data_IF_759528372652
#
_entry.id   IF_759528372652
#
_cell.length_a   1.000
_cell.length_b   1.000
_cell.length_c   1.000
_cell.angle_alpha   90.00
_cell.angle_beta   90.00
_cell.angle_gamma   90.00
#
_symmetry.space_group_name_H-M   'P 1'
#
loop_
_entity.id
_entity.type
_entity.pdbx_description
1 polymer ?
#
# COMPACT_ATOMS: atom_id res chain seq x y z
N UNK A 1 1.44 -8.80 47.20
CA UNK A 1 1.70 -8.50 45.75
C UNK A 1 1.84 -7.41 45.28
N UNK A 2 2.63 -6.94 45.07
CA UNK A 2 3.05 -5.65 44.10
C UNK A 2 2.41 -5.49 42.96
N UNK A 3 1.82 -4.69 42.55
CA UNK A 3 0.83 -4.56 41.33
C UNK A 3 2.50 -4.03 40.36
N UNK A 4 2.91 -4.60 39.46
CA UNK A 4 3.97 -4.14 38.38
C UNK A 4 2.83 -3.01 37.72
N UNK A 5 3.56 -1.80 37.57
CA UNK A 5 3.18 -1.23 36.89
C UNK A 5 3.16 -1.47 35.26
N UNK A 6 1.77 -1.33 34.56
CA UNK A 6 1.62 -1.22 33.47
C UNK A 6 2.48 -0.69 32.79
N UNK A 7 3.16 -1.10 31.49
CA UNK A 7 3.45 -0.10 30.97
C UNK A 7 3.19 0.75 30.19
N UNK A 8 3.08 1.96 30.08
CA UNK A 8 2.93 2.95 29.50
C UNK A 8 2.43 2.94 28.10
N UNK A 9 1.36 3.06 27.33
CA UNK A 9 1.17 2.72 25.74
C UNK A 9 1.89 3.87 25.17
N UNK A 10 2.98 3.42 24.62
CA UNK A 10 3.52 4.77 24.08
C UNK A 10 2.73 5.31 23.10
N UNK A 11 3.13 6.78 23.28
CA UNK A 11 2.37 7.90 22.47
C UNK A 11 2.57 7.18 20.34
N UNK A 12 0.92 7.20 20.30
CA UNK A 12 1.00 7.08 18.92
C UNK A 12 1.35 8.34 18.15
N UNK A 13 2.01 9.41 18.49
CA UNK A 13 2.70 10.31 17.71
C UNK A 13 3.90 10.17 17.82
N UNK A 14 4.36 9.53 19.10
CA UNK A 14 6.07 9.45 19.12
C UNK A 14 6.41 7.97 18.75
N UNK A 15 5.55 7.17 18.16
CA UNK A 15 5.80 5.80 16.67
C UNK A 15 6.31 6.76 15.42
N UNK A 16 7.18 6.08 14.95
CA UNK A 16 7.73 6.43 13.53
C UNK A 16 6.62 6.14 12.46
N UNK A 17 6.40 7.53 11.66
CA UNK A 17 5.57 7.43 10.99
C UNK A 17 5.78 6.47 9.95
N UNK A 18 5.08 6.17 8.79
CA UNK A 18 4.76 4.91 7.85
C UNK A 18 6.11 5.43 7.37
N UNK A 19 6.48 6.87 6.44
CA UNK A 19 7.70 6.86 5.59
C UNK A 19 8.63 6.54 6.49
N UNK A 20 9.06 6.37 7.61
CA UNK A 20 10.16 5.57 8.84
C UNK A 20 10.23 4.31 8.54
N UNK A 21 9.38 3.76 8.54
CA UNK A 21 9.22 2.22 9.12
C UNK A 21 9.87 1.20 7.52
N UNK A 22 10.44 -0.16 8.06
CA UNK A 22 10.15 -1.01 7.15
C UNK A 22 9.01 -1.27 6.42
N UNK A 23 9.60 -1.35 4.78
CA UNK A 23 8.22 -1.38 3.64
C UNK A 23 7.71 -2.94 4.13
N UNK A 24 8.27 -3.50 4.05
CA UNK A 24 7.24 -4.78 4.27
C UNK A 24 8.39 -6.26 5.05
N UNK A 25 7.43 -7.20 5.41
CA UNK A 25 8.13 -8.40 5.26
C UNK A 25 7.34 -9.49 5.51
N UNK A 26 7.57 -10.52 4.85
CA UNK A 26 6.99 -11.58 4.12
C UNK A 26 7.19 -12.76 5.07
N UNK A 27 5.67 -13.68 5.79
CA UNK A 27 6.04 -14.53 6.75
C UNK A 27 5.39 -15.65 6.09
N UNK A 28 5.99 -17.00 6.28
CA UNK A 28 5.29 -18.13 6.11
C UNK A 28 5.51 -19.28 7.41
N UNK A 29 4.58 -20.42 7.16
CA UNK A 29 4.55 -21.56 8.53
C UNK A 29 5.45 -21.53 9.32
N UNK A 30 4.30 -19.79 10.55
CA UNK A 30 5.18 -19.63 11.86
C UNK A 30 3.61 -18.71 12.62
N UNK A 31 3.97 -19.14 14.01
CA UNK A 31 3.52 -18.04 14.87
C UNK A 31 3.54 -16.97 15.05
N UNK A 32 2.99 -15.98 14.97
CA UNK A 32 3.08 -14.66 15.27
C UNK A 32 2.19 -14.54 16.92
N UNK A 33 3.39 -13.80 18.00
CA UNK A 33 2.45 -13.37 19.15
C UNK A 33 3.53 -12.09 19.08
N UNK A 34 2.77 -11.56 20.93
CA UNK A 34 3.79 -10.39 21.06
C UNK A 34 4.14 -10.81 22.53
N UNK A 35 5.35 -9.57 22.50
CA UNK A 35 6.45 -10.01 23.55
C UNK A 35 6.43 -8.26 23.69
N UNK A 36 6.08 -7.75 24.61
CA UNK A 36 6.76 -6.39 24.86
C UNK A 36 5.82 -5.40 23.78
N UNK A 37 6.92 -4.58 22.96
CA UNK A 37 6.62 -4.06 21.79
C UNK A 37 6.86 -4.45 20.77
N UNK A 38 7.44 -5.84 20.68
CA UNK A 38 7.65 -6.54 19.80
C UNK A 38 6.43 -7.46 19.41
N UNK A 39 6.51 -7.73 17.98
CA UNK A 39 6.28 -9.20 17.49
C UNK A 39 6.82 -10.36 17.23
N UNK A 40 6.59 -11.20 18.17
CA UNK A 40 7.18 -12.56 17.88
C UNK A 40 6.95 -13.23 16.93
N UNK A 41 7.86 -14.01 15.84
CA UNK A 41 7.54 -15.00 14.92
C UNK A 41 8.44 -16.16 15.23
N UNK A 42 7.80 -17.12 15.96
CA UNK A 42 7.73 -18.55 16.09
C UNK A 42 7.74 -19.78 15.26
N UNK A 43 9.23 -20.20 14.32
CA UNK A 43 9.08 -21.51 13.77
C UNK A 43 9.57 -22.30 14.16
N UNK A 44 9.73 -23.18 13.18
CA UNK A 44 10.57 -24.70 13.43
C UNK A 44 12.45 -24.50 14.06
N UNK A 45 12.41 -23.38 13.51
CA UNK A 45 14.18 -23.10 13.61
C UNK A 45 14.38 -21.43 15.17
N UNK A 46 13.47 -21.22 15.41
CA UNK A 46 13.41 -20.47 16.83
C UNK A 46 12.44 -19.63 16.98
N UNK A 47 12.66 -18.30 17.39
CA UNK A 47 11.68 -17.55 17.85
C UNK A 47 12.65 -15.81 17.54
N UNK A 48 12.22 -15.19 16.77
CA UNK A 48 12.45 -14.30 16.00
C UNK A 48 11.28 -12.63 16.71
N UNK A 49 12.43 -11.92 17.52
CA UNK A 49 11.59 -10.43 17.81
C UNK A 49 11.56 -9.48 16.70
N UNK A 50 10.86 -8.93 15.93
CA UNK A 50 10.63 -7.28 15.39
C UNK A 50 10.06 -6.60 16.04
N UNK A 51 10.54 -5.62 16.30
CA UNK A 51 9.68 -4.10 16.75
C UNK A 51 8.59 -3.56 15.87
N UNK A 52 8.02 -3.93 16.57
CA UNK A 52 6.25 -3.39 15.73
C UNK A 52 6.22 -1.66 14.77
N UNK A 53 7.10 -1.15 15.52
CA UNK A 53 7.21 0.31 15.28
C UNK A 53 8.07 1.00 14.32
N UNK A 54 8.88 -0.60 13.95
CA UNK A 54 9.81 -0.64 12.62
C UNK A 54 8.93 -1.14 11.11
N UNK A 55 8.33 -1.46 11.20
CA UNK A 55 7.64 -1.92 10.13
C UNK A 55 6.65 -1.73 9.70
N UNK A 56 5.89 -1.25 8.23
CA UNK A 56 4.48 -0.97 7.73
C UNK A 56 3.54 -2.00 7.43
N UNK A 57 4.01 -3.27 6.97
CA UNK A 57 2.98 -4.24 6.58
C UNK A 57 4.21 -5.49 6.66
N UNK A 58 2.98 -6.14 7.23
CA UNK A 58 3.26 -7.51 7.25
C UNK A 58 2.33 -9.01 6.14
N UNK A 59 3.10 -9.06 5.22
CA UNK A 59 2.47 -9.99 4.33
C UNK A 59 2.62 -11.67 4.91
N UNK A 60 1.23 -12.01 5.40
CA UNK A 60 1.34 -13.46 5.75
C UNK A 60 0.81 -14.30 4.68
N UNK A 61 1.77 -15.55 4.60
CA UNK A 61 2.12 -16.64 3.96
C UNK A 61 1.27 -17.31 4.49
N UNK A 62 1.08 -18.79 3.60
CA UNK A 62 0.03 -19.92 4.14
C UNK A 62 1.00 -20.44 5.65
N UNK A 63 0.39 -21.11 6.21
CA UNK A 63 0.60 -21.99 7.42
C UNK A 63 0.86 -20.70 8.37
N UNK A 64 0.68 -19.25 8.00
CA UNK A 64 1.03 -18.50 9.52
C UNK A 64 -0.28 -18.48 10.36
N UNK A 65 -0.24 -18.36 11.47
CA UNK A 65 -0.78 -18.09 12.72
C UNK A 65 -0.79 -16.94 13.44
N UNK A 66 -1.91 -16.20 13.64
CA UNK A 66 -2.06 -14.76 14.35
C UNK A 66 -2.56 -14.80 15.78
N UNK A 67 -2.21 -14.44 16.79
CA UNK A 67 -2.86 -14.71 18.09
C UNK A 67 -3.02 -13.22 18.06
N UNK A 68 -4.39 -13.07 18.74
CA UNK A 68 -5.12 -12.08 19.48
C UNK A 68 -4.34 -11.00 19.55
N UNK A 69 -3.42 -11.21 20.74
CA UNK A 69 -1.80 -10.48 21.43
C UNK A 69 -1.33 -9.29 20.24
N UNK A 70 -0.83 -10.53 18.84
CA UNK A 70 -0.23 -9.92 17.69
C UNK A 70 -1.05 -9.06 17.02
N UNK A 71 -2.22 -9.45 16.74
CA UNK A 71 -3.41 -8.19 16.29
C UNK A 71 -3.63 -6.75 17.05
N UNK A 72 -3.95 -6.65 18.47
CA UNK A 72 -3.67 -5.95 18.88
C UNK A 72 -2.42 -5.05 19.34
N UNK A 73 -1.29 -5.69 19.00
CA UNK A 73 -0.02 -4.88 19.03
C UNK A 73 -0.54 -4.20 17.22
N UNK A 74 -0.27 -4.57 16.05
CA UNK A 74 -0.53 -4.54 15.08
C UNK A 74 -1.37 -3.53 15.00
N UNK A 75 -2.44 -3.70 15.55
CA UNK A 75 -3.39 -2.68 15.50
C UNK A 75 -3.00 -1.36 16.45
N UNK A 76 -2.58 -1.44 17.29
CA UNK A 76 -2.06 -0.37 18.32
C UNK A 76 -0.96 0.43 17.41
N UNK A 77 0.14 -0.09 16.67
CA UNK A 77 1.35 0.33 15.93
C UNK A 77 0.72 0.88 14.61
N UNK A 78 -0.38 0.08 14.12
CA UNK A 78 -0.50 0.73 12.90
C UNK A 78 0.26 0.12 11.73
N UNK A 79 0.99 -1.28 12.42
CA UNK A 79 1.15 -2.21 10.85
C UNK A 79 -0.14 -2.89 10.51
N UNK A 80 0.03 -2.64 9.39
CA UNK A 80 -0.90 -3.30 7.85
C UNK A 80 -0.61 -4.98 8.13
N UNK A 81 -1.84 -5.73 8.00
CA UNK A 81 -1.05 -7.40 7.66
C UNK A 81 -2.22 -7.25 6.36
N UNK A 82 -1.37 -8.39 5.38
CA UNK A 82 -2.00 -8.74 4.23
C UNK A 82 -1.70 -10.11 3.95
N UNK A 83 -2.98 -10.51 4.30
CA UNK A 83 -3.08 -12.23 3.69
C UNK A 83 -2.53 -12.10 2.14
N UNK A 84 -1.76 -13.15 2.00
CA UNK A 84 -1.46 -13.90 0.65
C UNK A 84 -1.33 -15.23 0.63
N UNK A 85 -1.47 -15.47 -0.81
CA UNK A 85 -1.48 -16.93 -1.02
C UNK A 85 0.34 -16.84 -0.95
N UNK A 86 0.17 -18.94 -1.39
CA UNK A 86 1.95 -19.24 -1.54
C UNK A 86 2.76 -18.16 -2.36
N UNK A 87 3.82 -18.02 -1.96
CA UNK A 87 5.11 -17.06 -2.37
C UNK A 87 4.54 -15.74 -2.67
N UNK A 88 3.28 -14.86 -1.93
CA UNK A 88 2.84 -13.84 -2.10
C UNK A 88 2.03 -14.00 -3.53
N UNK A 89 1.68 -14.37 -3.92
CA UNK A 89 0.87 -14.55 -5.36
C UNK A 89 -0.56 -14.13 -5.50
N UNK A 90 -1.39 -14.08 -4.11
CA UNK A 90 -2.64 -13.99 -4.15
C UNK A 90 -2.98 -13.19 -2.70
N UNK A 91 -3.65 -12.22 -3.00
CA UNK A 91 -4.40 -11.09 -2.16
C UNK A 91 -5.61 -11.78 -1.72
N UNK A 92 -5.75 -12.04 -0.15
CA UNK A 92 -6.84 -12.78 0.34
C UNK A 92 -7.98 -11.57 1.33
N UNK A 93 -6.78 -11.01 2.24
CA UNK A 93 -7.37 -9.79 3.02
C UNK A 93 -6.55 -8.82 3.26
N UNK A 94 -6.76 -7.90 4.23
CA UNK A 94 -5.87 -6.76 5.20
C UNK A 94 -6.68 -6.48 6.35
N UNK A 95 -5.62 -5.69 7.57
CA UNK A 95 -5.83 -5.42 8.52
C UNK A 95 -6.13 -3.83 8.53
N UNK A 96 -5.88 -3.87 9.49
CA UNK A 96 -6.82 -2.14 10.29
C UNK A 96 -5.40 -0.89 9.76
N UNK A 97 -6.20 0.25 9.08
CA UNK A 97 -5.43 0.82 9.31
C UNK A 97 -4.61 1.59 10.20
N UNK A 98 -3.82 2.91 9.81
CA UNK A 98 -3.45 3.35 10.60
C UNK A 98 -3.85 4.93 11.09
N UNK A 99 -4.42 5.32 9.83
CA UNK A 99 -5.06 6.39 9.93
C UNK A 99 -6.51 6.94 10.74
N UNK A 100 -6.85 7.69 11.33
CA UNK A 100 -8.19 7.97 12.07
C UNK A 100 -8.94 9.15 11.24
N UNK A 101 -8.38 9.56 10.29
CA UNK A 101 -9.03 10.91 9.35
C UNK A 101 -9.54 9.77 7.87
N UNK A 102 -10.55 10.49 7.97
CA UNK A 102 -11.34 10.36 6.75
C UNK A 102 -10.95 11.55 5.43
N UNK A 103 -10.29 12.53 5.67
CA UNK A 103 -10.15 13.10 4.56
C UNK A 103 -9.90 12.96 3.36
N UNK A 104 -8.43 11.83 3.15
CA UNK A 104 -8.75 11.53 1.95
C UNK A 104 -9.59 10.48 1.10
N UNK A 105 -10.36 9.65 2.38
CA UNK A 105 -11.16 9.03 1.89
C UNK A 105 -11.94 9.87 1.05
N UNK A 106 -12.82 11.17 1.68
CA UNK A 106 -13.76 11.83 1.51
C UNK A 106 -13.11 12.67 -0.12
N UNK A 107 -12.40 12.79 -0.28
CA UNK A 107 -11.73 13.47 -1.42
C UNK A 107 -11.59 12.22 -2.76
N UNK A 108 -10.88 10.83 -2.03
CA UNK A 108 -11.19 10.05 -2.95
C UNK A 108 -12.43 9.83 -3.82
N UNK A 109 -13.72 9.60 -2.73
CA UNK A 109 -14.74 9.27 -2.98
C UNK A 109 -15.38 10.89 -4.24
N UNK A 110 -15.43 11.97 -3.77
CA UNK A 110 -15.39 13.01 -4.47
C UNK A 110 -14.69 13.04 -6.25
N UNK A 111 -13.27 12.68 -5.92
CA UNK A 111 -12.67 12.76 -7.07
C UNK A 111 -13.11 11.30 -8.19
N UNK A 112 -13.31 10.69 -7.89
CA UNK A 112 -14.11 8.98 -8.87
C UNK A 112 -15.07 9.37 -8.88
N UNK A 113 -16.48 10.29 -8.42
CA UNK A 113 -17.77 10.42 -8.55
C UNK A 113 -18.04 11.59 -9.45
N UNK A 114 -16.58 11.98 -9.87
CA UNK A 114 -17.10 13.43 -10.73
C UNK A 114 -15.64 13.80 -11.96
N UNK A 115 -17.06 13.22 -13.07
CA UNK A 115 -15.90 12.35 -14.22
C UNK A 115 -14.79 13.42 -14.81
N UNK A 116 -15.02 14.47 -14.56
CA UNK A 116 -14.22 15.87 -14.77
C UNK A 116 -12.89 16.11 -13.50
N UNK A 117 -13.36 15.53 -12.43
CA UNK A 117 -12.08 15.38 -11.76
C UNK A 117 -11.66 14.21 -11.73
N UNK A 118 -12.32 13.25 -11.82
CA UNK A 118 -11.74 11.90 -12.29
C UNK A 118 -10.87 11.39 -13.60
N UNK A 119 -10.77 12.44 -14.63
CA UNK A 119 -10.24 12.41 -15.74
C UNK A 119 -9.03 13.07 -15.26
N UNK A 120 -8.84 14.31 -14.37
CA UNK A 120 -7.74 15.18 -13.98
C UNK A 120 -7.07 14.16 -13.17
N UNK A 121 -7.48 13.10 -12.04
CA UNK A 121 -6.51 12.62 -11.47
C UNK A 121 -5.54 11.49 -12.66
N UNK A 122 -6.45 11.32 -13.59
CA UNK A 122 -6.14 9.76 -14.60
C UNK A 122 -4.62 10.81 -14.96
N UNK A 123 -5.17 12.07 -15.71
CA UNK A 123 -3.83 12.63 -16.25
C UNK A 123 -2.77 13.12 -15.19
N UNK A 124 -3.16 13.50 -14.04
CA UNK A 124 -2.15 13.17 -13.04
C UNK A 124 -1.14 12.15 -13.16
N UNK A 125 -1.93 10.66 -12.73
CA UNK A 125 -1.39 9.27 -12.83
C UNK A 125 -0.23 9.40 -13.98
N UNK A 126 -0.87 9.46 -15.70
CA UNK A 126 0.17 9.63 -16.66
C UNK A 126 1.05 10.47 -16.85
N UNK A 127 1.30 11.97 -16.71
CA UNK A 127 2.28 12.89 -15.86
C UNK A 127 3.47 12.00 -15.04
N UNK A 128 3.01 11.44 -13.68
CA UNK A 128 3.98 10.94 -13.35
C UNK A 128 5.05 9.59 -14.01
N UNK A 129 4.02 8.75 -14.64
CA UNK A 129 4.17 8.03 -15.63
C UNK A 129 5.53 8.49 -16.95
N UNK A 130 5.10 9.82 -17.17
CA UNK A 130 5.75 10.62 -18.10
C UNK A 130 6.18 11.66 -18.02
N UNK A 131 7.06 12.30 -17.25
CA UNK A 131 7.33 13.22 -16.66
C UNK A 131 8.24 14.36 -17.37
N UNK A 132 8.59 13.96 -18.63
CA UNK A 132 9.60 14.45 -19.38
C UNK A 132 8.23 14.81 -20.36
N UNK A 133 6.87 14.60 -21.02
CA UNK A 133 6.60 14.63 -22.19
C UNK A 133 5.36 15.35 -21.55
N UNK A 134 5.13 16.62 -22.62
CA UNK A 134 3.72 17.25 -22.22
C UNK A 134 2.40 16.58 -23.00
N UNK A 135 2.18 15.26 -22.11
CA UNK A 135 0.71 14.97 -22.30
C UNK A 135 -0.73 15.66 -22.28
N UNK A 136 -0.41 16.92 -21.73
CA UNK A 136 -1.93 18.06 -21.67
C UNK A 136 -2.78 18.00 -22.87
N UNK A 137 -2.55 18.01 -24.35
CA UNK A 137 -2.98 17.62 -24.99
C UNK A 137 -3.31 16.48 -25.57
N UNK A 138 -2.83 15.31 -25.42
CA UNK A 138 -3.26 13.96 -25.25
C UNK A 138 -4.65 13.63 -24.95
N UNK A 139 -5.05 12.68 -26.02
CA UNK A 139 -7.14 12.06 -25.53
C UNK A 139 -6.27 11.28 -24.71
N UNK A 140 -7.45 10.42 -23.69
CA UNK A 140 -7.22 9.02 -22.95
C UNK A 140 -6.88 8.35 -23.75
N UNK A 141 -7.41 7.88 -25.70
CA UNK A 141 -6.78 6.88 -26.02
C UNK A 141 -5.38 6.77 -26.71
N UNK A 142 -5.07 8.18 -26.72
CA UNK A 142 -3.77 8.13 -27.13
C UNK A 142 -2.51 7.96 -26.07
N UNK A 143 -3.23 8.44 -24.65
CA UNK A 143 -2.49 8.59 -23.36
C UNK A 143 -2.39 6.78 -23.14
N UNK A 144 -3.39 6.11 -22.99
CA UNK A 144 -3.47 4.51 -23.27
C UNK A 144 -2.58 3.81 -24.22
N UNK A 145 -1.98 4.44 -25.52
CA UNK A 145 -1.59 3.84 -26.38
C UNK A 145 -0.07 3.94 -26.22
N UNK A 146 0.35 5.22 -25.60
CA UNK A 146 1.94 5.58 -25.20
C UNK A 146 2.00 4.46 -23.51
N UNK A 147 1.09 4.46 -22.98
CA UNK A 147 1.63 3.30 -21.82
C UNK A 147 2.00 2.03 -22.21
N UNK A 148 1.10 1.37 -23.30
CA UNK A 148 0.97 0.16 -23.76
C UNK A 148 2.18 0.07 -24.59
N UNK A 149 2.82 0.96 -25.36
CA UNK A 149 3.76 1.33 -25.95
C UNK A 149 5.41 0.94 -24.85
N UNK A 150 5.14 1.92 -24.24
CA UNK A 150 6.28 2.30 -22.89
C UNK A 150 6.47 0.69 -22.38
N UNK A 151 5.49 0.50 -21.66
CA UNK A 151 5.71 -0.86 -21.19
C UNK A 151 5.90 -1.88 -22.03
N UNK A 152 5.65 -2.38 -23.10
CA UNK A 152 6.42 -3.32 -24.35
C UNK A 152 7.96 -2.42 -23.96
N UNK A 153 8.15 -1.62 -24.52
CA UNK A 153 9.51 -1.08 -24.18
C UNK A 153 10.56 -1.31 -23.00
N UNK A 154 9.80 -1.15 -21.90
CA UNK A 154 10.65 -1.56 -20.65
C UNK A 154 10.33 -3.53 -20.89
N UNK A 155 9.70 -4.25 -21.07
CA UNK A 155 9.63 -5.81 -21.24
C UNK A 155 10.95 -6.01 -21.75
N UNK A 156 10.73 -5.58 -23.20
CA UNK A 156 11.85 -5.74 -24.69
C UNK A 156 13.17 -5.56 -24.27
N UNK A 157 13.41 -4.02 -23.17
CA UNK A 157 14.97 -3.81 -22.89
C UNK A 157 15.51 -4.79 -21.74
N UNK A 158 14.44 -5.02 -20.98
CA UNK A 158 14.46 -6.14 -19.91
C UNK A 158 15.02 -7.60 -20.45
N UNK A 159 14.59 -7.95 -21.47
CA UNK A 159 14.60 -9.26 -21.94
C UNK A 159 16.01 -9.09 -22.56
N UNK A 160 16.48 -7.65 -23.07
CA UNK A 160 17.39 -7.72 -23.93
C UNK A 160 18.91 -7.80 -23.10
N UNK A 161 18.39 -7.32 -22.38
CA UNK A 161 19.84 -6.53 -20.97
C UNK A 161 19.99 -8.05 -20.01
N UNK A 162 19.03 -8.93 -20.31
CA UNK A 162 19.22 -9.81 -19.16
C UNK A 162 19.30 -11.22 -20.27
N UNK A 163 19.04 -11.32 -21.74
CA UNK A 163 19.10 -12.37 -22.65
C UNK A 163 17.87 -13.13 -22.20
N UNK A 164 16.69 -12.78 -21.17
CA UNK A 164 15.85 -13.91 -20.74
C UNK A 164 14.63 -13.38 -21.52
N UNK A 165 14.42 -14.80 -23.00
CA UNK A 165 13.33 -14.89 -23.82
C UNK A 165 12.18 -13.76 -23.56
N UNK A 166 11.10 -13.32 -23.74
CA UNK A 166 10.10 -12.87 -23.63
C UNK A 166 8.89 -12.88 -24.64
N UNK A 167 7.63 -13.65 -24.03
CA UNK A 167 6.75 -13.78 -24.87
C UNK A 167 5.55 -13.65 -25.19
N UNK A 168 5.50 -12.65 -23.72
CA UNK A 168 4.19 -12.22 -22.71
C UNK A 168 4.07 -12.22 -22.11
N UNK A 169 2.97 -11.90 -20.77
CA UNK A 169 2.62 -11.39 -20.12
C UNK A 169 1.34 -13.01 -20.03
N UNK A 170 2.19 -14.08 -19.49
CA UNK A 170 1.16 -15.31 -19.27
C UNK A 170 0.70 -15.12 -17.72
N UNK A 171 0.03 -15.07 -17.39
CA UNK A 171 -0.62 -15.13 -15.72
C UNK A 171 -2.24 -16.04 -15.61
N UNK A 172 -2.35 -16.82 -15.10
CA UNK A 172 -2.85 -17.45 -14.79
C UNK A 172 -3.37 -18.29 -12.88
N UNK A 173 -4.09 -17.56 -12.43
CA UNK A 173 -4.00 -17.22 -11.49
C UNK A 173 -4.63 -18.71 -10.70
N UNK A 174 -4.72 -19.56 -11.46
CA UNK A 174 -5.17 -21.21 -10.37
C UNK A 174 -3.90 -22.39 -11.04
N UNK A 175 -2.49 -21.89 -11.11
CA UNK A 175 -1.29 -22.41 -11.83
C UNK A 175 -0.41 -21.55 -12.04
N UNK A 176 -0.14 -21.23 -10.85
CA UNK A 176 1.35 -20.37 -11.05
C UNK A 176 2.55 -21.48 -11.56
N UNK A 177 2.48 -22.04 -11.04
CA UNK A 177 4.07 -23.06 -11.35
C UNK A 177 4.07 -23.77 -12.99
N UNK A 178 2.67 -23.44 -13.72
CA UNK A 178 2.98 -23.23 -15.13
C UNK A 178 3.26 -22.09 -16.00
N UNK A 179 3.73 -21.03 -15.43
CA UNK A 179 4.43 -19.67 -15.97
C UNK A 179 6.01 -20.26 -16.32
N UNK A 180 6.77 -19.56 -17.06
CA UNK A 180 8.49 -19.53 -17.20
C UNK A 180 8.43 -18.98 -15.56
N UNK A 181 9.87 -18.95 -15.58
CA UNK A 181 10.82 -18.43 -15.09
C UNK A 181 10.38 -16.73 -14.69
N UNK A 182 10.33 -16.14 -15.60
CA UNK A 182 9.63 -15.08 -15.61
C UNK A 182 8.74 -14.36 -15.26
N UNK A 183 8.02 -15.18 -15.53
CA UNK A 183 6.43 -15.13 -15.21
C UNK A 183 5.98 -15.30 -13.96
N UNK A 184 6.35 -15.82 -13.54
CA UNK A 184 6.50 -16.50 -11.90
C UNK A 184 7.06 -15.04 -11.03
N UNK A 185 8.04 -15.10 -11.38
CA UNK A 185 9.44 -14.04 -10.76
C UNK A 185 8.40 -12.16 -11.09
N UNK A 186 7.69 -12.02 -11.88
CA UNK A 186 6.71 -10.94 -12.01
C UNK A 186 5.44 -11.23 -11.26
N UNK A 187 5.28 -12.33 -10.99
CA UNK A 187 3.66 -12.47 -10.47
C UNK A 187 4.39 -12.12 -8.36
N UNK A 188 5.28 -12.75 -8.31
CA UNK A 188 6.43 -12.70 -6.81
C UNK A 188 6.43 -11.20 -6.89
N UNK A 189 7.01 -10.90 -7.43
CA UNK A 189 7.28 -9.27 -7.27
C UNK A 189 5.80 -8.02 -7.16
N UNK A 190 5.52 -8.41 -8.33
CA UNK A 190 4.02 -7.40 -8.20
C UNK A 190 3.30 -7.80 -6.90
N UNK A 191 3.05 -9.20 -6.33
CA UNK A 191 2.53 -9.47 -5.35
C UNK A 191 3.27 -8.49 -4.10
N UNK A 192 4.33 -8.41 -4.05
CA UNK A 192 4.91 -7.65 -2.83
C UNK A 192 4.88 -5.96 -3.11
N UNK A 193 4.88 -5.44 -4.32
CA UNK A 193 4.35 -4.19 -4.53
C UNK A 193 2.77 -3.69 -4.25
N UNK A 194 1.74 -4.82 -4.81
CA UNK A 194 0.62 -4.25 -4.42
C UNK A 194 0.22 -4.41 -2.89
N UNK A 195 0.79 -5.57 -2.08
CA UNK A 195 1.13 -5.73 -0.12
C UNK A 195 1.08 -4.18 -0.34
N UNK A 196 2.56 -3.82 -0.57
CA UNK A 196 2.91 -1.98 -0.01
C UNK A 196 1.95 -1.26 -0.28
N UNK A 197 1.70 -0.87 -1.57
CA UNK A 197 0.80 -0.03 -2.24
C UNK A 197 -0.97 0.07 -1.26
N UNK A 198 -1.42 -1.43 -1.25
CA UNK A 198 -2.70 -1.50 -0.41
C UNK A 198 -2.38 -1.30 0.92
N UNK A 199 -0.91 -1.80 1.73
CA UNK A 199 -0.87 -0.63 2.80
C UNK A 199 -0.38 0.66 3.09
N UNK A 200 -0.03 1.11 2.21
CA UNK A 200 -0.02 2.50 2.04
C UNK A 200 -1.31 3.48 1.88
N UNK A 201 -2.45 2.72 1.08
CA UNK A 201 -3.79 2.99 0.36
C UNK A 201 -4.68 3.62 2.27
N UNK A 202 -4.47 1.95 2.61
CA UNK A 202 -5.48 1.84 3.93
C UNK A 202 -4.68 2.51 5.11
N UNK A 203 -3.52 2.76 5.07
CA UNK A 203 -2.50 3.45 6.48
C UNK A 203 -2.99 5.19 5.84
N UNK A 204 -3.39 5.73 4.86
CA UNK A 204 -3.74 6.93 4.53
C UNK A 204 -5.49 7.20 4.81
N UNK A 205 -6.14 6.01 4.77
CA UNK A 205 -7.88 6.08 4.81
C UNK A 205 -7.87 6.14 3.72
N UNK A 206 -7.59 5.97 2.95
CA UNK A 206 -8.25 5.76 1.22
C UNK A 206 -8.70 4.33 1.16
N UNK A 207 -9.54 4.18 0.49
CA UNK A 207 -10.50 2.76 -0.31
C UNK A 207 -9.82 2.38 -1.27
N UNK A 208 -9.14 0.74 -1.23
CA UNK A 208 -8.88 0.09 -2.12
C UNK A 208 -9.17 -0.06 -3.48
N UNK A 209 -10.75 0.18 -3.19
CA UNK A 209 -11.41 -0.82 -4.92
C UNK A 209 -12.00 0.92 -5.42
N UNK A 210 -11.30 2.55 -4.94
CA UNK A 210 -11.77 3.42 -5.28
C UNK A 210 -10.87 3.94 -6.31
N UNK A 211 -10.88 2.96 -7.56
CA UNK A 211 -9.63 3.42 -8.74
C UNK A 211 -9.94 4.46 -9.45
N UNK A 212 -8.71 4.78 -10.28
CA UNK A 212 -9.19 6.07 -11.17
C UNK A 212 -8.71 5.42 -12.55
N UNK A 213 -7.84 4.50 -12.90
CA UNK A 213 -8.10 3.43 -14.22
C UNK A 213 -8.10 2.26 -14.63
N UNK A 214 -8.06 1.74 -13.18
CA UNK A 214 -8.92 0.40 -13.33
C UNK A 214 -10.08 0.32 -12.20
N UNK A 215 -11.05 0.36 -12.49
CA UNK A 215 -12.41 0.76 -11.50
C UNK A 215 -12.93 -1.01 -12.00
N UNK A 216 -13.94 -1.70 -10.93
CA UNK A 216 -14.95 -2.55 -10.89
C UNK A 216 -14.23 -3.50 -9.90
N UNK A 217 -13.23 -3.33 -9.70
CA UNK A 217 -12.20 -4.30 -8.35
C UNK A 217 -12.00 -4.23 -7.31
N UNK A 218 -11.68 -4.97 -6.33
CA UNK A 218 -11.62 -4.55 -4.61
C UNK A 218 -10.02 -3.51 -4.49
N UNK A 219 -9.42 -3.71 -5.31
CA UNK A 219 -8.11 -3.50 -5.18
C UNK A 219 -7.47 -2.20 -6.48
N UNK A 220 -9.17 -2.31 -7.49
CA UNK A 220 -8.80 -0.93 -8.68
C UNK A 220 -7.58 0.04 -8.11
N UNK A 221 -7.89 0.92 -7.10
CA UNK A 221 -7.10 1.32 -6.78
C UNK A 221 -5.18 1.28 -6.31
N UNK A 222 -5.27 0.30 -5.66
CA UNK A 222 -4.34 -0.63 -5.45
C UNK A 222 -3.24 -0.95 -6.69
N UNK A 223 -4.01 -1.26 -7.88
CA UNK A 223 -3.54 -1.76 -8.91
C UNK A 223 -3.03 -0.07 -9.89
N UNK A 224 -3.51 1.31 -9.72
CA UNK A 224 -3.36 2.14 -10.29
C UNK A 224 -2.26 2.61 -9.44
N UNK A 225 -1.86 2.57 -8.54
CA UNK A 225 -0.98 3.17 -7.62
C UNK A 225 0.34 2.07 -7.96
N UNK A 226 0.45 0.64 -7.92
CA UNK A 226 1.56 -0.29 -8.24
C UNK A 226 1.87 0.20 -9.65
N UNK A 227 0.82 0.14 -10.59
CA UNK A 227 1.14 0.57 -12.06
C UNK A 227 2.38 1.85 -12.37
N UNK A 228 2.37 2.49 -10.89
CA UNK A 228 3.30 3.39 -11.23
C UNK A 228 4.91 3.07 -11.10
N UNK A 229 4.80 2.20 -10.03
CA UNK A 229 6.43 1.64 -10.08
C UNK A 229 6.70 0.51 -10.97
N UNK A 230 5.82 -0.25 -11.65
CA UNK A 230 6.24 -1.62 -12.24
C UNK A 230 7.30 -1.47 -12.70
N UNK A 231 7.60 -0.58 -13.39
CA UNK A 231 8.28 -0.64 -14.94
C UNK A 231 9.82 0.05 -14.31
N UNK A 232 9.98 0.27 -12.97
CA UNK A 232 11.27 0.82 -12.03
C UNK A 232 11.60 -0.41 -11.27
N UNK A 233 10.33 -0.97 -10.86
CA UNK A 233 10.65 -1.97 -9.37
C UNK A 233 11.11 -3.17 -9.81
N UNK A 234 10.15 -3.84 -10.52
CA UNK A 234 9.50 -4.66 -10.57
C UNK A 234 9.44 -5.77 -11.61
N UNK A 235 9.55 -5.25 -12.67
CA UNK A 235 9.98 -5.69 -14.06
C UNK A 235 11.36 -6.06 -14.28
N UNK A 236 12.83 -4.87 -14.03
CA UNK A 236 13.62 -5.24 -14.45
C UNK A 236 14.24 -6.39 -13.39
N UNK A 237 13.62 -6.56 -12.01
CA UNK A 237 14.06 -7.48 -11.40
C UNK A 237 14.07 -8.44 -11.49
N UNK A 238 12.45 -8.74 -11.81
CA UNK A 238 11.93 -10.32 -12.29
C UNK A 238 12.79 -11.14 -13.53
N UNK A 239 13.51 -9.97 -14.42
CA UNK A 239 14.03 -10.86 -15.12
C UNK A 239 15.59 -11.05 -14.90
N UNK A 240 16.31 -9.68 -13.87
CA UNK A 240 17.88 -10.19 -13.76
C UNK A 240 17.56 -11.68 -12.67
N UNK A 241 16.57 -11.82 -11.69
CA UNK A 241 16.32 -13.19 -11.36
C UNK A 241 16.19 -14.58 -11.34
N UNK A 242 15.13 -13.63 -12.76
CA UNK A 242 14.98 -15.40 -13.75
C UNK A 242 16.19 -15.74 -14.77
N UNK A 243 17.08 -14.56 -15.31
CA UNK A 243 18.83 -14.71 -16.05
C UNK A 243 19.34 -15.69 -14.33
N UNK A 244 19.31 -15.81 -13.45
CA UNK A 244 20.31 -16.41 -12.61
C UNK A 244 19.10 -17.56 -12.22
N UNK A 245 18.27 -18.15 -12.58
CA UNK A 245 17.69 -19.19 -11.77
C UNK A 245 17.67 -20.08 -10.95
N UNK A 246 17.41 -19.30 -9.40
CA UNK A 246 18.07 -19.57 -7.95
C UNK A 246 16.93 -20.70 -7.77
N UNK A 247 17.37 -22.15 -7.15
CA UNK A 247 16.53 -22.74 -6.49
C UNK A 247 15.07 -22.25 -6.33
N UNK A 248 14.78 -21.06 -5.41
CA UNK A 248 13.97 -20.81 -4.59
C UNK A 248 13.78 -19.17 -5.27
N UNK A 249 12.99 -19.26 -6.77
CA UNK A 249 13.10 -18.01 -7.27
C UNK A 249 12.29 -16.75 -6.75
N UNK A 250 10.97 -17.63 -5.94
CA UNK A 250 9.93 -16.54 -5.76
C UNK A 250 10.69 -15.39 -4.33
N UNK A 251 11.24 -16.35 -3.57
CA UNK A 251 11.99 -15.75 -2.24
C UNK A 251 13.00 -14.72 -2.26
N UNK A 252 13.96 -15.13 -3.99
CA UNK A 252 15.00 -14.09 -4.33
C UNK A 252 14.47 -12.70 -4.76
N UNK A 253 13.66 -13.39 -5.45
CA UNK A 253 12.59 -12.29 -5.70
C UNK A 253 12.06 -10.77 -5.44
N UNK A 254 11.19 -11.55 -4.03
CA UNK A 254 10.84 -10.71 -2.73
C UNK A 254 12.13 -10.01 -1.63
N UNK A 255 12.70 -11.01 -2.27
CA UNK A 255 14.54 -10.22 -1.14
C UNK A 255 14.84 -8.82 -1.94
N UNK A 256 15.18 -8.90 -3.78
CA UNK A 256 15.31 -7.75 -4.27
C UNK A 256 13.95 -6.82 -4.05
N UNK A 257 13.52 -7.28 -4.10
CA UNK A 257 12.35 -6.17 -4.63
C UNK A 257 11.74 -5.04 -3.37
N UNK A 258 11.90 -5.72 -2.29
CA UNK A 258 12.03 -5.35 -0.58
C UNK A 258 13.82 -4.28 -1.06
N UNK A 259 14.47 -4.50 -1.17
CA UNK A 259 15.97 -3.93 -1.50
C UNK A 259 16.28 -2.99 -2.01
N UNK A 260 15.52 -2.91 -3.44
CA UNK A 260 14.69 -1.72 -4.15
C UNK A 260 13.92 -0.95 -3.46
N UNK A 261 12.84 -1.58 -2.91
CA UNK A 261 12.21 -0.54 -2.72
C UNK A 261 12.41 0.22 -1.31
N UNK A 262 13.45 -0.25 -0.39
CA UNK A 262 14.05 0.40 0.62
C UNK A 262 14.96 1.22 -0.13
N UNK A 263 15.69 1.13 -0.96
CA UNK A 263 16.79 2.01 -1.72
C UNK A 263 16.09 3.57 -2.79
N UNK A 264 15.07 3.08 -2.76
CA UNK A 264 14.57 4.20 -3.82
C UNK A 264 13.16 4.86 -2.94
N UNK A 265 13.74 4.06 -1.94
CA UNK A 265 12.19 5.05 -1.26
C UNK A 265 11.09 4.77 -1.10
N UNK A 266 10.08 3.89 -2.12
CA UNK A 266 9.32 3.22 -2.67
C UNK A 266 7.78 3.99 -1.53
N UNK A 267 8.13 3.54 -0.45
CA UNK A 267 7.13 3.72 0.52
C UNK A 267 6.70 5.35 0.62
N UNK A 268 7.67 5.98 0.79
CA UNK A 268 7.26 7.63 1.29
C UNK A 268 7.26 8.33 -0.30
N UNK A 269 7.69 7.97 -1.46
CA UNK A 269 7.04 8.05 -2.89
C UNK A 269 5.81 7.52 -3.13
N UNK A 270 5.07 6.48 -2.68
CA UNK A 270 3.82 6.27 -2.93
C UNK A 270 3.29 7.32 -1.73
N UNK A 271 3.61 7.72 -0.51
CA UNK A 271 2.76 8.45 0.24
C UNK A 271 2.60 9.71 -0.91
N UNK A 272 3.83 10.65 -0.75
CA UNK A 272 3.73 11.66 -1.49
C UNK A 272 2.79 11.62 -3.16
N UNK A 273 2.90 10.59 -3.82
CA UNK A 273 1.90 10.49 -5.09
C UNK A 273 0.90 10.16 -4.91
N UNK A 274 0.22 9.56 -3.86
CA UNK A 274 -1.13 9.41 -3.19
C UNK A 274 -1.69 10.56 -3.23
N UNK A 275 -0.85 11.69 -2.48
CA UNK A 275 -1.33 13.14 -1.66
C UNK A 275 -1.43 14.20 -2.87
N UNK A 276 -0.69 13.87 -3.46
CA UNK A 276 -0.47 14.73 -4.93
C UNK A 276 -1.48 14.35 -5.88
N UNK A 277 -1.90 13.44 -6.26
CA UNK A 277 -3.14 12.44 -6.82
C UNK A 277 -4.29 13.28 -6.36
N UNK A 278 -4.94 13.36 -5.08
CA UNK A 278 -5.87 13.45 -4.37
C UNK A 278 -6.15 14.61 -4.22
N UNK A 279 -4.96 15.52 -3.69
CA UNK A 279 -5.06 16.89 -2.72
C UNK A 279 -4.65 18.11 -3.75
N UNK A 280 -4.83 19.12 -3.44
CA UNK A 280 -4.87 20.44 -4.35
C UNK A 280 -3.53 20.74 -3.27
N UNK A 281 -2.73 21.88 -3.64
CA UNK A 281 -2.22 22.27 -3.52
C UNK A 281 -2.02 23.03 -2.06
N UNK A 282 -3.21 23.74 -1.70
CA UNK A 282 -3.31 24.09 -0.51
C UNK A 282 -3.83 23.14 0.62
N UNK A 283 -4.38 21.87 0.41
CA UNK A 283 -4.65 20.75 1.05
C UNK A 283 -3.86 19.81 1.34
N UNK A 284 -2.45 20.06 0.93
CA UNK A 284 -1.26 19.26 0.93
C UNK A 284 -0.57 19.73 2.41
N UNK A 285 -0.82 21.21 2.85
CA UNK A 285 -0.16 21.70 3.80
C UNK A 285 -1.23 21.02 5.16
N UNK A 286 -2.49 21.53 5.33
CA UNK A 286 -2.96 21.03 6.14
C UNK A 286 -3.48 19.70 6.86
N UNK A 287 -3.24 19.24 7.96
CA UNK A 287 -3.29 18.41 8.39
C UNK A 287 -4.37 18.46 9.34
N UNK A 288 -6.00 17.57 9.62
CA UNK A 288 -6.39 18.32 10.50
C UNK A 288 -6.24 17.83 11.59
N UNK A 289 -7.00 18.22 12.74
CA UNK A 289 -6.20 18.00 13.88
C UNK A 289 -7.64 17.60 14.81
N UNK A 290 -8.60 18.54 13.78
CA UNK A 290 -9.91 18.31 15.08
C UNK A 290 -10.69 17.07 14.50
N UNK A 291 -11.91 16.45 15.46
CA UNK A 291 -12.82 15.50 14.98
C UNK A 291 -13.96 17.13 14.90
N UNK A 292 -14.55 16.53 13.39
CA UNK A 292 -15.65 17.16 12.86
C UNK A 292 -16.90 16.82 13.42
N UNK A 293 -17.86 17.19 13.79
CA UNK A 293 -19.66 16.79 13.66
C UNK A 293 -20.05 17.41 12.46
N UNK A 294 -21.00 16.87 11.90
CA UNK A 294 -21.86 17.11 10.95
C UNK A 294 -23.45 18.30 11.29
N UNK A 295 -23.69 19.49 11.38
CA UNK A 295 -24.67 19.70 11.86
C UNK A 295 -25.65 20.39 10.57
N UNK A 296 -26.70 20.01 10.58
CA UNK A 296 -27.94 20.54 9.46
C UNK A 296 -28.18 21.77 9.16
N UNK A 297 -27.76 22.54 10.24
CA UNK A 297 -27.96 24.12 10.57
C UNK A 297 -26.65 24.68 9.67
N UNK A 298 -25.53 24.28 10.49
CA UNK A 298 -24.26 25.38 9.84
C UNK A 298 -23.69 24.29 9.49
N UNK A 299 -23.39 23.08 9.02
CA UNK A 299 -22.71 22.17 8.64
C UNK A 299 -21.49 21.12 9.24
N UNK A 300 -19.78 21.89 8.79
CA UNK A 300 -18.91 20.76 9.55
C UNK A 300 -18.50 21.81 11.00
N UNK A 301 -18.69 21.36 11.78
CA UNK A 301 -18.31 22.18 13.15
C UNK A 301 -17.11 21.38 13.98
N UNK A 302 -16.13 21.77 14.40
CA UNK A 302 -15.04 21.28 15.46
C UNK A 302 -15.81 20.95 16.95
N UNK A 303 -15.48 19.86 17.14
CA UNK A 303 -16.00 19.22 18.04
C UNK A 303 -17.03 19.23 18.85
N UNK A 304 -18.40 19.75 17.88
CA UNK A 304 -19.65 19.64 17.67
C UNK A 304 -19.80 20.72 18.26
N UNK A 305 -21.40 21.06 18.37
CA UNK A 305 -22.05 22.20 19.02
C UNK A 305 -23.08 21.96 20.52
N UNK A 306 -22.88 22.01 21.42
CA UNK A 306 -23.85 21.65 22.84
C UNK A 306 -24.64 22.57 22.49
N UNK A 307 -25.51 21.58 22.61
CA UNK A 307 -27.10 22.32 22.43
C UNK A 307 -28.08 22.63 23.44
N UNK A 308 -27.55 21.56 24.63
CA UNK A 308 -28.11 21.98 26.15
C UNK A 308 -27.63 23.40 26.70
N UNK A 309 -26.87 24.29 26.45
CA UNK A 309 -26.42 25.80 27.17
C UNK A 309 -27.56 27.01 26.40
N UNK A 310 -28.46 26.28 25.22
CA UNK A 310 -29.29 27.48 24.95
C UNK A 310 -30.93 27.68 25.48
N UNK A 311 -31.26 26.45 26.68
CA UNK A 311 -32.38 26.57 26.86
C UNK A 311 -32.44 27.60 28.47
N UNK A 312 -31.27 28.01 28.53
CA UNK A 312 -30.98 28.81 30.22
C UNK A 312 -31.47 30.74 30.26
N UNK A 313 -31.97 31.12 28.95
CA UNK A 313 -32.12 32.37 29.43
C UNK A 313 -33.64 32.86 28.20
N UNK A 314 -34.60 32.73 28.81
CA UNK A 314 -36.00 33.48 28.63
C UNK A 314 -36.50 33.27 29.36
N UNK A 315 -36.34 33.74 30.79
CA UNK A 315 -37.23 34.47 31.43
C UNK A 315 -36.35 35.48 32.49
N UNK A 316 -36.32 36.51 32.81
CA UNK A 316 -37.23 37.96 33.47
C UNK A 316 -37.13 38.98 32.63
#
# INVERSE_FOLDING_TARGET
MAEMPGMIRPDLQALPQVKDRMTFLYLEHCTLGRQDGAITVTDEKGIVQIPAAGISVLLLGPGTRVTHRAMELMGDTGVGAVWVGEHGVRYYAHGRPLTTHSQLLLRQAELVSNTRKHLDVVRKMYQLRFPDEDISRLTMQQLRGREGSRVRQVYRKASKDTGVPWSGRLYRPEDFASGDAVNQALSAGHACLYGLAHAVIVALGCAPGLGFVHVGHECSFVYDIADLYKAEVTIPIAFEVAAQAPDDLPAVVRRRVRDVMVEHHILERMVHDIRYLLLNADEREQEPEAVYLWDNKVGTVANGINYFEEEGDETS
#
